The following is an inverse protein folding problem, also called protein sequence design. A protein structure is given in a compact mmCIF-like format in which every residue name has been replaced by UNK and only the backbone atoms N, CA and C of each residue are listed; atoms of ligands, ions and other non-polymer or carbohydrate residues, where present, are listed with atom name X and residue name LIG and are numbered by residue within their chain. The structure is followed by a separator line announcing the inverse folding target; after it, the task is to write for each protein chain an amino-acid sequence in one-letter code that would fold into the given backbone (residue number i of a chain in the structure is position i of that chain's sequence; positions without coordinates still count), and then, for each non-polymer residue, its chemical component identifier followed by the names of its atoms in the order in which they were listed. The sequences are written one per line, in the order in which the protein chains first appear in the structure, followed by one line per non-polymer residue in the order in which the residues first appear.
data_IF_207144202396
#
_entry.id   IF_207144202396
#
_cell.length_a   1.000
_cell.length_b   1.000
_cell.length_c   1.000
_cell.angle_alpha   90.00
_cell.angle_beta   90.00
_cell.angle_gamma   90.00
#
_symmetry.space_group_name_H-M   'P 1'
#
loop_
_entity.id
_entity.type
_entity.pdbx_description
1 polymer ?
#
# COMPACT_ATOMS: atom_id res chain seq x y z
N UNK A 1 -20.24 -21.79 -9.28
CA UNK A 1 -19.23 -21.50 -8.72
C UNK A 1 -19.27 -20.33 -7.34
N UNK A 2 -19.35 -20.35 -6.17
CA UNK A 2 -19.40 -18.85 -5.20
C UNK A 2 -17.95 -18.51 -4.73
N UNK A 3 -17.56 -17.34 -5.23
CA UNK A 3 -16.89 -16.36 -4.31
C UNK A 3 -16.92 -15.72 -2.91
N UNK A 4 -16.45 -16.47 -1.93
CA UNK A 4 -16.75 -15.67 -0.43
C UNK A 4 -15.24 -14.44 -0.24
N UNK A 5 -15.25 -13.98 0.10
CA UNK A 5 -14.18 -12.68 0.55
C UNK A 5 -14.59 -12.68 2.05
N UNK A 6 -13.66 -13.42 2.69
CA UNK A 6 -13.56 -13.40 4.31
C UNK A 6 -12.03 -12.63 4.62
N UNK A 7 -12.18 -12.13 6.08
CA UNK A 7 -10.96 -11.91 6.46
C UNK A 7 -10.47 -12.96 7.41
N UNK A 8 -9.23 -13.84 7.13
CA UNK A 8 -8.94 -14.58 8.25
C UNK A 8 -7.62 -14.18 8.92
N UNK A 9 -7.44 -15.17 10.19
CA UNK A 9 -6.35 -14.43 10.67
C UNK A 9 -5.31 -15.82 10.82
N UNK A 10 -3.91 -15.69 10.94
CA UNK A 10 -3.22 -16.62 10.98
C UNK A 10 -2.44 -16.54 12.41
N UNK A 11 -2.23 -17.47 13.01
CA UNK A 11 -1.74 -17.88 13.98
C UNK A 11 -0.81 -19.28 14.12
N UNK A 12 0.31 -18.86 14.23
CA UNK A 12 0.86 -20.13 14.52
C UNK A 12 1.13 -20.84 13.29
N UNK A 13 0.80 -20.51 12.19
CA UNK A 13 0.68 -21.76 10.87
C UNK A 13 -0.66 -21.95 10.70
N UNK A 14 -1.43 -21.32 11.70
CA UNK A 14 -2.94 -21.79 11.56
C UNK A 14 -3.92 -20.65 10.82
N UNK A 15 -4.31 -20.78 9.71
CA UNK A 15 -5.64 -20.13 9.05
C UNK A 15 -7.09 -20.55 10.09
N UNK A 16 -7.60 -19.68 10.42
CA UNK A 16 -8.60 -19.06 11.22
C UNK A 16 -10.14 -18.43 10.15
N UNK A 17 -11.00 -19.09 9.47
CA UNK A 17 -11.85 -18.22 8.86
C UNK A 17 -13.08 -18.39 9.40
N UNK A 18 -14.09 -17.34 9.43
CA UNK A 18 -15.65 -17.61 9.80
C UNK A 18 -16.18 -17.02 8.52
N UNK A 19 -16.95 -18.06 7.96
CA UNK A 19 -17.63 -18.00 7.06
C UNK A 19 -19.07 -17.41 7.41
N UNK A 20 -19.70 -17.07 6.98
CA UNK A 20 -20.64 -16.32 6.80
C UNK A 20 -22.26 -16.89 6.27
N UNK A 21 -22.05 -17.78 5.60
CA UNK A 21 -22.69 -18.64 5.34
C UNK A 21 -22.75 -19.83 5.71
N UNK A 22 -24.34 -21.21 6.09
CA UNK A 22 -24.49 -21.98 5.91
C UNK A 22 -23.27 -22.60 4.99
N UNK A 23 -22.37 -23.09 4.87
CA UNK A 23 -21.75 -24.33 3.68
C UNK A 23 -22.14 -25.71 4.43
N UNK A 24 -22.83 -26.08 3.40
CA UNK A 24 -22.56 -27.57 3.58
C UNK A 24 -21.40 -28.31 3.53
N UNK A 25 -21.55 -29.15 4.45
CA UNK A 25 -20.00 -30.04 4.36
C UNK A 25 -19.45 -30.61 3.30
N UNK A 26 -17.96 -30.27 2.58
CA UNK A 26 -17.55 -30.41 1.61
C UNK A 26 -16.33 -29.79 1.46
N UNK A 27 -15.62 -30.49 0.40
CA UNK A 27 -14.31 -29.91 0.31
C UNK A 27 -14.45 -28.27 -0.46
N UNK A 28 -13.70 -27.47 -0.51
CA UNK A 28 -13.53 -25.90 -1.07
C UNK A 28 -12.40 -25.74 -1.24
N UNK A 29 -12.27 -24.94 -2.55
CA UNK A 29 -11.08 -24.45 -3.03
C UNK A 29 -10.93 -22.83 -1.85
N UNK A 30 -9.13 -22.93 -1.43
CA UNK A 30 -9.01 -21.56 -1.00
C UNK A 30 -7.87 -20.64 -1.82
N UNK A 31 -8.01 -19.28 -2.16
CA UNK A 31 -7.22 -18.75 -2.34
C UNK A 31 -6.71 -17.88 -1.13
N UNK A 32 -5.82 -17.52 -0.70
CA UNK A 32 -5.10 -16.55 0.14
C UNK A 32 -3.72 -15.32 -0.28
N UNK A 33 -5.13 -14.47 -0.15
CA UNK A 33 -4.16 -12.97 -0.48
C UNK A 33 -3.58 -12.15 0.93
N UNK A 34 -2.10 -12.69 0.97
CA UNK A 34 -1.31 -11.51 1.72
C UNK A 34 -1.92 -10.31 1.82
N UNK A 35 -1.99 -9.28 2.67
CA UNK A 35 -2.23 -7.82 2.52
C UNK A 35 -0.62 -7.93 2.66
N UNK A 36 -0.09 -6.90 1.54
CA UNK A 36 1.28 -6.47 1.40
C UNK A 36 1.03 -5.14 2.29
N UNK A 37 2.69 -5.61 2.63
CA UNK A 37 2.72 -4.51 4.01
C UNK A 37 2.95 -3.07 3.42
N UNK A 38 3.55 -3.26 1.68
CA UNK A 38 3.43 -2.89 0.79
C UNK A 38 2.56 -1.11 0.24
N UNK A 39 1.39 -2.38 0.22
CA UNK A 39 -0.15 -1.55 0.11
C UNK A 39 -0.44 -0.57 1.47
N UNK A 40 -0.05 -0.92 2.47
CA UNK A 40 -0.06 -0.49 3.56
C UNK A 40 0.83 0.85 3.84
N UNK A 41 2.22 0.65 3.44
CA UNK A 41 3.21 1.66 3.15
C UNK A 41 2.95 2.51 2.22
N UNK A 42 2.48 2.05 0.93
CA UNK A 42 2.13 3.25 0.13
C UNK A 42 0.56 4.07 0.63
N UNK A 43 0.29 3.84 1.26
CA UNK A 43 -1.39 4.61 1.78
C UNK A 43 -0.20 5.45 2.75
N UNK A 44 0.55 5.16 3.85
CA UNK A 44 1.03 5.83 5.13
C UNK A 44 1.55 7.29 4.03
N UNK A 45 2.58 6.32 3.02
CA UNK A 45 3.22 7.60 2.33
C UNK A 45 2.31 8.56 1.15
N UNK A 46 1.52 8.72 1.28
CA UNK A 46 0.79 8.99 0.39
C UNK A 46 -0.34 10.11 1.37
N UNK A 47 -0.73 9.48 2.32
CA UNK A 47 -1.01 10.49 3.36
C UNK A 47 -0.20 11.20 3.78
N UNK A 48 0.87 11.16 3.67
CA UNK A 48 2.45 11.66 4.65
C UNK A 48 2.16 13.26 3.36
N UNK A 49 2.99 12.57 1.86
CA UNK A 49 2.59 13.23 0.96
C UNK A 49 1.22 14.77 1.33
N UNK A 50 0.23 14.32 1.64
CA UNK A 50 -0.87 15.12 1.56
C UNK A 50 -0.92 16.21 2.84
N UNK A 51 -0.49 15.59 3.93
CA UNK A 51 -0.23 16.38 4.98
C UNK A 51 0.91 17.30 4.86
N UNK A 52 1.58 17.00 4.40
CA UNK A 52 2.88 18.50 3.80
C UNK A 52 2.63 19.08 2.64
N UNK A 53 1.26 18.81 2.22
CA UNK A 53 0.50 19.91 0.93
C UNK A 53 0.78 19.60 -0.65
N UNK A 54 1.84 18.68 -0.52
CA UNK A 54 2.15 17.67 -1.68
C UNK A 54 0.70 17.12 -2.32
N UNK A 55 -0.64 17.54 -2.17
CA UNK A 55 -1.97 16.76 -3.18
C UNK A 55 -2.00 17.35 -4.80
N UNK A 56 -1.04 18.78 -4.83
CA UNK A 56 -1.09 19.34 -5.89
C UNK A 56 -0.49 18.65 -7.02
N UNK A 57 -0.62 18.60 -8.21
CA UNK A 57 -0.04 18.49 -9.44
C UNK A 57 1.17 19.68 -8.87
N UNK A 58 0.44 20.97 -9.32
CA UNK A 58 1.69 22.17 -8.98
C UNK A 58 2.58 22.20 -7.76
N UNK A 59 2.39 21.40 -6.67
CA UNK A 59 3.36 21.54 -5.86
C UNK A 59 4.58 20.13 -5.63
N UNK A 60 3.85 19.72 -6.50
CA UNK A 60 4.55 18.27 -7.22
C UNK A 60 5.85 18.81 -8.05
N UNK A 61 5.46 19.45 -9.09
CA UNK A 61 6.10 20.18 -9.86
C UNK A 61 7.17 21.49 -9.08
N UNK A 62 7.11 21.49 -8.28
CA UNK A 62 7.50 22.86 -7.89
C UNK A 62 8.52 22.38 -6.56
N UNK A 63 8.60 21.07 -6.33
CA UNK A 63 9.01 20.43 -5.45
C UNK A 63 10.44 19.77 -6.19
N UNK A 64 9.91 18.96 -7.54
CA UNK A 64 10.97 18.30 -8.42
C UNK A 64 11.79 19.77 -9.10
N UNK A 65 11.49 21.10 -9.23
CA UNK A 65 12.10 22.09 -9.82
C UNK A 65 13.12 22.81 -8.67
N UNK A 66 12.90 22.71 -7.20
CA UNK A 66 13.86 22.80 -6.17
C UNK A 66 15.06 22.20 -6.42
N UNK A 67 14.32 20.07 -5.90
CA UNK A 67 15.02 19.66 -6.47
C UNK A 67 16.44 19.62 -7.45
N UNK A 68 15.86 19.91 -8.67
CA UNK A 68 16.65 19.83 -9.91
C UNK A 68 18.07 21.44 -9.66
N UNK A 69 17.51 22.59 -8.98
CA UNK A 69 17.64 23.51 -8.79
C UNK A 69 19.53 23.46 -7.94
N UNK A 70 18.91 22.39 -6.81
CA UNK A 70 19.77 22.12 -5.93
C UNK A 70 20.67 21.49 -6.09
N UNK A 71 21.27 20.27 -6.84
CA UNK A 71 21.17 19.08 -7.52
C UNK A 71 22.38 20.38 -8.65
N UNK A 72 21.98 20.97 -9.15
CA UNK A 72 22.65 21.95 -10.26
C UNK A 72 23.81 23.02 -9.46
N UNK A 73 23.39 23.42 -8.15
CA UNK A 73 24.56 24.33 -7.45
C UNK A 73 25.11 23.42 -6.68
N UNK A 74 24.78 22.39 -6.80
CA UNK A 74 26.04 21.32 -5.99
C UNK A 74 26.97 20.59 -6.88
N UNK A 75 26.16 20.63 -8.41
CA UNK A 75 27.41 20.64 -9.52
C UNK A 75 27.98 21.66 -9.77
N UNK A 76 28.24 22.53 -9.39
CA UNK A 76 28.17 24.11 -9.80
C UNK A 76 29.65 24.09 -8.64
N UNK A 77 29.30 23.69 -7.40
CA UNK A 77 30.26 24.03 -6.15
C UNK A 77 31.47 23.19 -6.11
N UNK A 78 31.64 21.77 -7.23
CA UNK A 78 32.43 20.96 -6.95
C UNK A 78 33.51 21.58 -8.12
N UNK A 79 33.61 22.25 -8.54
CA UNK A 79 34.56 22.84 -9.10
C UNK A 79 35.30 24.09 -8.92
#
# INVERSE_FOLDING_TARGET
MKMIQVKGEIKQGELKIKTPLEMSDGEVDLIIFKQSQEAEEFQTMRQLAKENGYDSREKIMDLIHQVKLEMLEEKGRTK
#
